data_IF_372257991069
#
_entry.id   IF_372257991069
#
_cell.length_a   1.000
_cell.length_b   1.000
_cell.length_c   1.000
_cell.angle_alpha   90.00
_cell.angle_beta   90.00
_cell.angle_gamma   90.00
#
_symmetry.space_group_name_H-M   'P 1'
#
loop_
_entity.id
_entity.type
_entity.pdbx_description
1 polymer ?
#
# COMPACT_ATOMS: atom_id res chain seq x y z
N UNK A 1 -50.47 24.14 -21.19
CA UNK A 1 -49.72 23.64 -20.09
C UNK A 1 -48.03 24.22 -20.55
N UNK A 2 -47.36 25.58 -19.70
CA UNK A 2 -46.10 26.10 -20.08
C UNK A 2 -45.27 25.61 -18.68
N UNK A 3 -44.61 24.72 -19.04
CA UNK A 3 -43.34 24.29 -18.10
C UNK A 3 -42.54 25.36 -18.15
N UNK A 4 -42.48 26.68 -16.58
CA UNK A 4 -41.54 26.92 -15.92
C UNK A 4 -40.06 25.98 -15.42
N UNK A 5 -39.11 26.56 -16.47
CA UNK A 5 -37.72 26.08 -16.14
C UNK A 5 -37.10 26.83 -14.57
N UNK A 6 -37.10 26.72 -13.89
CA UNK A 6 -35.91 27.50 -12.77
C UNK A 6 -34.56 27.09 -12.86
N UNK A 7 -33.99 27.94 -12.81
CA UNK A 7 -32.76 28.35 -12.68
C UNK A 7 -32.08 28.08 -11.79
N UNK A 8 -31.68 27.20 -11.12
CA UNK A 8 -30.88 26.98 -9.89
C UNK A 8 -29.05 27.50 -10.85
N UNK A 9 -29.02 28.77 -10.76
CA UNK A 9 -27.93 29.22 -10.71
C UNK A 9 -26.99 28.53 -9.27
N UNK A 10 -25.81 27.81 -9.26
CA UNK A 10 -25.20 27.56 -8.48
C UNK A 10 -23.76 28.37 -8.44
N UNK A 11 -23.79 28.94 -7.92
CA UNK A 11 -23.00 30.05 -7.27
C UNK A 11 -21.60 29.24 -7.42
N UNK A 12 -20.13 29.96 -8.42
CA UNK A 12 -18.84 29.48 -8.49
C UNK A 12 -18.19 30.23 -7.30
N UNK A 13 -17.87 29.51 -6.04
CA UNK A 13 -16.82 29.47 -5.63
C UNK A 13 -16.08 30.41 -5.81
N UNK A 14 -15.49 31.48 -5.96
CA UNK A 14 -14.25 32.30 -6.38
C UNK A 14 -13.10 31.92 -5.46
N UNK A 15 -12.58 31.00 -5.56
CA UNK A 15 -11.44 31.25 -4.49
C UNK A 15 -10.29 32.06 -4.70
N UNK A 16 -10.05 32.75 -3.80
CA UNK A 16 -9.01 33.90 -3.59
C UNK A 16 -7.85 33.75 -5.03
N UNK A 17 -7.76 34.34 -5.63
CA UNK A 17 -6.36 34.12 -6.78
C UNK A 17 -5.08 34.21 -5.33
N UNK A 18 -4.30 33.24 -4.87
CA UNK A 18 -3.04 33.65 -4.05
C UNK A 18 -2.42 34.88 -4.38
N UNK A 19 -2.05 35.10 -3.79
CA UNK A 19 -1.03 36.64 -4.15
C UNK A 19 0.81 36.04 -4.65
N UNK A 20 0.56 36.15 -5.54
CA UNK A 20 1.67 35.39 -6.50
C UNK A 20 3.05 36.71 -6.10
N UNK A 21 3.82 36.42 -5.37
CA UNK A 21 4.99 37.23 -4.93
C UNK A 21 5.74 37.16 -6.50
N UNK A 22 5.64 36.44 -7.19
CA UNK A 22 6.16 36.52 -8.59
C UNK A 22 8.18 35.68 -8.45
N UNK A 23 8.13 34.64 -7.17
CA UNK A 23 9.20 34.51 -7.32
C UNK A 23 8.80 33.04 -7.67
N UNK A 24 10.15 31.98 -8.08
CA UNK A 24 9.85 30.80 -8.52
C UNK A 24 11.32 30.06 -8.49
N UNK A 25 11.00 29.13 -7.92
CA UNK A 25 11.67 28.02 -7.40
C UNK A 25 11.70 26.79 -8.96
N UNK A 26 13.10 26.97 -9.51
CA UNK A 26 13.23 26.09 -10.50
C UNK A 26 12.49 25.97 -11.44
N UNK A 27 11.47 27.40 -11.95
CA UNK A 27 10.15 27.65 -12.79
C UNK A 27 9.19 27.22 -12.08
N UNK A 28 8.64 26.81 -11.13
CA UNK A 28 7.41 26.75 -10.10
C UNK A 28 7.45 28.15 -9.30
N UNK A 29 5.97 28.52 -8.97
CA UNK A 29 5.75 29.29 -7.59
C UNK A 29 6.43 28.95 -6.75
N UNK A 30 6.92 30.08 -5.61
CA UNK A 30 7.35 29.56 -4.13
C UNK A 30 6.27 29.25 -3.55
N UNK A 31 5.51 29.34 -3.75
CA UNK A 31 3.81 29.44 -2.86
C UNK A 31 3.12 28.44 -3.20
N UNK A 32 3.25 27.39 -4.57
CA UNK A 32 3.37 26.05 -4.86
C UNK A 32 4.04 25.29 -3.91
N UNK A 33 5.57 24.86 -4.34
CA UNK A 33 6.41 24.79 -3.27
C UNK A 33 6.19 24.71 -1.94
N UNK A 34 5.92 25.43 -1.23
CA UNK A 34 5.82 25.35 0.17
C UNK A 34 4.56 24.66 0.66
N UNK A 35 3.53 24.53 -0.27
CA UNK A 35 2.27 23.96 -0.07
C UNK A 35 2.57 22.26 -0.40
N UNK A 36 3.14 21.83 -1.29
CA UNK A 36 3.46 20.63 -1.61
C UNK A 36 4.26 19.39 -0.21
N UNK A 37 3.82 17.92 -0.51
CA UNK A 37 3.81 17.50 0.81
C UNK A 37 5.15 16.82 -0.27
N UNK A 38 6.48 16.58 0.88
CA UNK A 38 7.11 15.64 0.07
C UNK A 38 8.17 14.37 1.50
N UNK A 39 8.05 13.44 0.42
CA UNK A 39 8.36 12.30 0.71
C UNK A 39 9.43 11.57 0.28
N UNK A 40 10.76 11.73 1.48
CA UNK A 40 11.83 10.98 1.70
C UNK A 40 11.77 9.98 0.79
N UNK A 41 13.48 9.33 -0.12
CA UNK A 41 13.17 8.31 -0.90
C UNK A 41 14.48 8.08 -0.65
N UNK A 42 15.52 7.28 -0.93
CA UNK A 42 16.39 6.44 -0.68
C UNK A 42 17.65 7.26 -1.34
N UNK A 43 16.94 8.08 -2.29
CA UNK A 43 18.53 8.87 -3.00
C UNK A 43 18.34 10.35 -3.45
N UNK A 44 16.47 10.21 -3.12
CA UNK A 44 16.11 11.96 -3.55
C UNK A 44 14.82 11.99 -2.66
N UNK A 45 13.84 12.53 -3.24
CA UNK A 45 12.66 12.92 -2.51
C UNK A 45 11.51 13.14 -4.02
N UNK A 46 10.14 12.67 -3.71
CA UNK A 46 8.81 12.32 -4.18
C UNK A 46 8.23 13.65 -3.86
N UNK A 47 7.03 14.35 -4.43
CA UNK A 47 6.65 15.66 -4.12
C UNK A 47 4.84 15.20 -4.24
N UNK A 48 4.12 15.36 -3.69
CA UNK A 48 2.52 15.41 -3.43
C UNK A 48 1.77 16.72 -3.85
N UNK A 49 1.42 16.82 -4.67
CA UNK A 49 0.60 18.17 -4.51
C UNK A 49 -1.23 17.93 -5.27
N UNK A 50 -1.68 18.15 -4.20
CA UNK A 50 -3.54 18.49 -3.87
C UNK A 50 -4.06 18.96 -5.30
N UNK A 51 -5.04 18.56 -5.46
CA UNK A 51 -5.78 19.13 -6.88
C UNK A 51 -6.00 20.72 -6.77
N UNK A 52 -6.72 20.72 -5.55
CA UNK A 52 -7.20 21.98 -4.85
C UNK A 52 -5.91 23.44 -5.20
N UNK A 53 -4.54 22.42 -4.82
CA UNK A 53 -3.35 23.60 -5.00
C UNK A 53 -3.07 23.36 -6.15
N UNK A 54 -2.90 23.06 -7.28
CA UNK A 54 -2.69 22.44 -8.69
C UNK A 54 -3.58 23.70 -9.79
N UNK A 55 -4.95 23.54 -9.21
CA UNK A 55 -5.45 24.57 -9.63
C UNK A 55 -5.95 26.14 -9.87
N UNK A 56 -5.24 26.50 -8.35
CA UNK A 56 -4.66 27.74 -8.13
C UNK A 56 -3.61 28.15 -8.99
N UNK A 57 -2.90 27.83 -9.54
CA UNK A 57 -1.42 27.87 -10.03
C UNK A 57 -1.55 27.86 -11.29
N UNK A 58 -2.11 26.49 -11.96
CA UNK A 58 -2.53 26.17 -13.52
C UNK A 58 -3.82 25.93 -14.14
N UNK A 59 -3.97 26.29 -14.69
CA UNK A 59 -5.38 26.44 -15.53
C UNK A 59 -5.81 24.87 -15.84
N UNK A 60 -4.86 23.44 -15.94
CA UNK A 60 -5.27 22.28 -16.32
C UNK A 60 -3.67 21.71 -15.66
N UNK A 61 -4.07 20.56 -15.68
CA UNK A 61 -3.27 19.21 -15.54
C UNK A 61 -1.96 19.21 -16.18
N UNK A 62 -2.43 18.92 -17.52
CA UNK A 62 -1.50 19.39 -18.40
C UNK A 62 -0.54 20.53 -18.23
N UNK A 63 -0.57 21.33 -18.39
CA UNK A 63 0.21 22.79 -17.71
C UNK A 63 1.19 22.36 -16.67
N UNK A 64 0.12 22.18 -15.67
CA UNK A 64 1.11 21.77 -14.17
C UNK A 64 2.47 20.38 -14.53
N UNK A 65 1.91 19.54 -15.53
CA UNK A 65 2.88 18.24 -15.85
C UNK A 65 3.98 18.65 -16.83
N UNK A 66 3.51 19.65 -17.29
CA UNK A 66 4.58 20.55 -18.17
C UNK A 66 5.60 21.24 -17.42
N UNK A 67 5.05 21.81 -16.36
CA UNK A 67 6.04 23.15 -15.65
C UNK A 67 6.78 22.08 -14.83
N UNK A 68 6.03 21.04 -14.04
CA UNK A 68 6.71 19.58 -13.20
C UNK A 68 7.93 19.23 -14.49
N UNK A 69 7.55 18.78 -15.91
CA UNK A 69 8.83 18.07 -16.40
C UNK A 69 10.08 19.11 -16.32
N UNK A 70 9.55 20.43 -17.25
CA UNK A 70 10.86 21.46 -17.17
C UNK A 70 11.68 21.72 -15.50
N UNK A 71 10.80 21.29 -14.51
CA UNK A 71 11.47 21.70 -13.17
C UNK A 71 12.53 20.61 -12.80
N UNK A 72 12.21 19.21 -13.76
CA UNK A 72 13.23 17.94 -13.78
C UNK A 72 12.13 16.94 -12.93
N UNK A 73 11.20 17.17 -12.87
CA UNK A 73 10.03 15.75 -12.04
C UNK A 73 9.81 14.97 -13.15
N UNK A 74 9.53 13.83 -12.50
CA UNK A 74 9.04 12.45 -13.67
C UNK A 74 7.83 12.09 -12.82
N UNK A 75 6.54 12.10 -13.80
CA UNK A 75 5.42 11.47 -12.85
C UNK A 75 5.67 9.89 -12.43
N UNK A 76 5.09 9.18 -11.43
CA UNK A 76 5.19 8.15 -10.81
C UNK A 76 3.99 7.65 -10.52
N UNK A 77 3.23 6.77 -10.75
CA UNK A 77 1.96 6.16 -10.41
C UNK A 77 2.50 4.80 -9.51
N UNK A 78 2.22 5.38 -7.91
CA UNK A 78 2.72 4.75 -6.94
C UNK A 78 1.53 4.33 -6.24
N UNK A 79 0.90 2.95 -6.76
CA UNK A 79 -0.48 1.93 -5.70
C UNK A 79 0.59 1.33 -4.64
N UNK A 80 1.78 1.22 -5.44
CA UNK A 80 2.55 0.28 -4.18
C UNK A 80 3.16 1.24 -3.15
N UNK A 81 3.06 2.16 -2.69
CA UNK A 81 3.73 2.67 -1.71
C UNK A 81 2.38 3.37 -0.74
N UNK A 82 1.24 3.75 -0.74
CA UNK A 82 0.64 4.22 -0.04
C UNK A 82 -0.81 3.43 0.26
N UNK A 83 -0.64 2.29 -0.81
CA UNK A 83 -2.06 1.52 -0.72
C UNK A 83 -3.40 2.40 -1.65
N UNK A 84 -3.36 3.64 -1.67
CA UNK A 84 -4.29 4.49 -2.44
C UNK A 84 -3.68 5.05 -3.62
N UNK A 85 -4.55 4.98 -4.61
CA UNK A 85 -4.18 5.44 -5.95
C UNK A 85 -3.82 7.36 -5.86
N UNK A 86 -2.49 7.49 -5.19
CA UNK A 86 -2.00 8.84 -5.50
C UNK A 86 -1.14 8.77 -6.84
N UNK A 87 -0.98 10.16 -7.42
CA UNK A 87 0.01 10.75 -8.64
C UNK A 87 1.14 11.45 -7.60
N UNK A 88 2.58 10.77 -7.85
CA UNK A 88 3.42 11.43 -6.87
C UNK A 88 4.37 11.80 -8.26
N UNK A 89 5.69 13.03 -7.43
CA UNK A 89 6.02 13.45 -8.86
C UNK A 89 7.67 13.47 -8.05
N UNK A 90 8.87 12.47 -8.69
CA UNK A 90 10.19 12.20 -8.21
C UNK A 90 10.85 13.63 -8.35
N UNK A 91 11.91 14.13 -7.93
CA UNK A 91 12.62 14.97 -8.02
C UNK A 91 13.74 14.14 -9.06
N UNK A 92 14.40 14.55 -9.85
CA UNK A 92 15.07 14.32 -10.78
C UNK A 92 15.74 13.01 -10.67
N UNK A 93 15.81 11.61 -11.32
CA UNK A 93 16.41 10.40 -11.55
C UNK A 93 17.88 10.28 -11.71
N UNK A 94 18.32 10.57 -10.81
CA UNK A 94 20.01 10.24 -10.65
C UNK A 94 20.12 8.72 -10.21
N UNK A 95 20.22 7.68 -11.44
CA UNK A 95 19.97 6.53 -12.30
C UNK A 95 18.88 5.82 -11.55
N UNK A 96 19.66 4.50 -11.12
CA UNK A 96 18.31 2.99 -11.04
C UNK A 96 17.49 3.31 -9.76
N UNK A 97 16.45 4.52 -9.49
CA UNK A 97 16.51 5.06 -8.19
C UNK A 97 14.96 4.07 -8.30
N UNK A 98 14.82 3.36 -7.50
CA UNK A 98 13.58 2.50 -6.77
C UNK A 98 12.27 3.06 -6.43
N UNK A 99 12.18 4.48 -6.84
CA UNK A 99 11.14 5.61 -6.35
C UNK A 99 11.18 5.45 -5.10
N UNK A 100 10.15 5.95 -4.14
CA UNK A 100 9.93 6.23 -2.49
C UNK A 100 9.22 4.81 -2.42
N UNK A 101 10.29 4.90 -1.11
CA UNK A 101 9.61 3.72 -0.35
C UNK A 101 8.74 3.76 0.23
N UNK A 102 7.62 2.58 0.86
CA UNK A 102 6.90 2.77 2.03
C UNK A 102 7.03 2.58 3.17
N UNK A 103 6.77 3.17 4.24
CA UNK A 103 7.32 2.87 5.22
C UNK A 103 7.25 1.84 6.24
N UNK A 104 6.13 1.31 5.37
CA UNK A 104 5.75 -0.38 5.50
C UNK A 104 5.93 -0.67 4.49
N UNK A 105 6.15 -2.14 4.13
CA UNK A 105 6.23 -2.87 3.23
C UNK A 105 4.82 -3.76 3.65
N UNK A 106 4.46 -3.52 2.18
CA UNK A 106 3.16 -4.01 1.69
C UNK A 106 2.86 -5.47 1.92
N UNK A 107 2.19 -5.80 2.70
CA UNK A 107 2.19 -7.58 3.07
C UNK A 107 2.19 -8.48 1.99
N UNK A 108 3.32 -8.84 1.62
CA UNK A 108 3.42 -10.02 0.03
C UNK A 108 3.01 -11.20 0.08
N UNK A 109 1.53 -11.30 0.44
CA UNK A 109 0.86 -12.42 -0.15
C UNK A 109 -0.52 -12.55 0.42
N UNK A 110 -1.52 -12.99 -0.50
CA UNK A 110 -2.84 -12.48 -0.02
C UNK A 110 -3.52 -14.04 0.69
N UNK A 111 -2.14 -15.01 0.89
CA UNK A 111 -2.55 -16.73 1.81
C UNK A 111 -1.39 -16.04 2.61
N UNK A 112 -1.47 -15.93 3.78
CA UNK A 112 -0.76 -17.04 4.91
C UNK A 112 -1.35 -18.10 5.13
N UNK A 113 -0.41 -19.01 4.62
CA UNK A 113 -1.06 -20.71 5.02
C UNK A 113 -1.23 -20.77 6.34
N UNK A 114 -2.41 -20.92 6.44
CA UNK A 114 -2.60 -21.38 8.21
C UNK A 114 -2.78 -22.40 8.50
N UNK A 115 -2.29 -23.41 9.55
CA UNK A 115 -2.68 -25.09 10.09
C UNK A 115 -3.77 -24.95 10.70
N UNK A 116 -4.36 -25.45 10.22
CA UNK A 116 -5.88 -25.93 10.82
C UNK A 116 -5.95 -26.59 11.53
N UNK A 117 -6.10 -27.30 13.11
CA UNK A 117 -6.05 -28.23 13.97
C UNK A 117 -7.66 -28.45 14.92
N UNK A 118 -7.76 -29.06 15.09
CA UNK A 118 -9.65 -29.21 15.80
C UNK A 118 -9.00 -30.19 16.94
N UNK A 119 -9.53 -30.32 18.10
CA UNK A 119 -9.57 -31.36 19.43
C UNK A 119 -10.25 -32.15 19.40
N UNK A 120 -11.76 -32.64 18.22
CA UNK A 120 -12.44 -33.44 18.22
C UNK A 120 -11.90 -34.59 16.61
N UNK A 121 -12.46 -35.56 16.55
CA UNK A 121 -11.93 -36.52 15.41
C UNK A 121 -13.11 -35.87 14.70
N UNK A 122 -12.59 -35.71 13.39
CA UNK A 122 -13.57 -35.09 11.97
C UNK A 122 -12.85 -35.85 10.67
N UNK A 123 -14.13 -36.06 9.81
CA UNK A 123 -13.19 -37.34 8.77
C UNK A 123 -11.94 -36.66 7.82
N UNK A 124 -12.10 -35.33 7.92
CA UNK A 124 -10.79 -34.96 7.27
C UNK A 124 -9.66 -33.93 8.06
N UNK A 125 -9.72 -34.53 8.72
CA UNK A 125 -8.77 -34.19 9.65
C UNK A 125 -7.87 -35.79 10.06
N UNK A 126 -6.55 -35.74 10.03
CA UNK A 126 -5.48 -37.01 10.36
C UNK A 126 -4.91 -36.49 11.77
N UNK A 127 -5.19 -37.54 12.57
CA UNK A 127 -4.22 -37.61 13.96
C UNK A 127 -2.95 -37.80 13.90
N UNK A 128 -2.00 -36.87 14.40
CA UNK A 128 -0.61 -36.54 14.23
C UNK A 128 0.18 -36.40 15.55
N UNK A 129 1.42 -36.23 15.60
CA UNK A 129 2.04 -35.67 16.47
C UNK A 129 3.02 -34.23 15.71
N UNK A 130 1.72 -33.22 16.31
CA UNK A 130 2.42 -31.95 15.73
C UNK A 130 2.93 -30.93 16.70
N UNK A 131 4.40 -30.61 16.67
CA UNK A 131 5.05 -29.73 17.83
C UNK A 131 5.08 -30.26 19.11
N UNK A 132 5.09 -31.54 18.69
CA UNK A 132 5.41 -32.80 20.17
C UNK A 132 3.91 -32.63 20.97
N UNK A 133 2.77 -32.76 20.55
CA UNK A 133 1.29 -33.34 21.14
C UNK A 133 0.69 -34.10 20.07
N UNK A 134 -0.06 -34.70 20.38
CA UNK A 134 -1.09 -35.09 19.42
C UNK A 134 -1.99 -34.65 19.08
N UNK A 135 -2.57 -34.14 17.51
CA UNK A 135 -3.33 -33.49 17.27
C UNK A 135 -4.59 -33.74 16.38
N UNK A 136 -5.74 -33.37 15.65
CA UNK A 136 -6.24 -33.89 14.41
C UNK A 136 -6.00 -32.41 13.59
N UNK A 137 -5.23 -32.65 12.38
CA UNK A 137 -4.73 -31.93 11.79
C UNK A 137 -5.45 -31.48 10.20
N UNK A 138 -5.98 -30.79 9.66
CA UNK A 138 -6.28 -30.91 8.48
C UNK A 138 -5.77 -31.67 7.60
N UNK A 139 -6.44 -32.44 6.69
CA UNK A 139 -5.46 -33.60 5.71
C UNK A 139 -4.34 -32.69 4.92
N UNK A 140 -5.12 -32.19 4.42
CA UNK A 140 -4.30 -31.34 2.92
C UNK A 140 -2.97 -30.01 4.10
N UNK A 141 -3.25 -30.07 4.87
CA UNK A 141 -2.38 -29.13 5.46
C UNK A 141 -0.81 -29.53 5.91
N UNK A 142 -0.97 -30.84 6.41
CA UNK A 142 0.06 -31.78 6.13
C UNK A 142 1.33 -31.35 5.43
N UNK A 143 1.38 -31.31 4.10
CA UNK A 143 1.96 -30.79 3.18
C UNK A 143 2.41 -29.50 3.26
N UNK A 144 2.20 -28.55 4.50
CA UNK A 144 2.60 -27.28 4.59
C UNK A 144 3.50 -27.62 5.87
N UNK A 145 3.41 -28.73 6.33
CA UNK A 145 4.88 -28.94 7.86
C UNK A 145 5.78 -29.87 7.54
N UNK A 146 7.06 -29.08 8.62
CA UNK A 146 7.93 -30.15 7.94
C UNK A 146 7.83 -31.17 9.03
N UNK A 147 8.55 -32.19 8.28
CA UNK A 147 8.54 -33.57 9.25
C UNK A 147 9.89 -33.62 9.90
N UNK A 148 9.16 -34.02 11.02
CA UNK A 148 10.52 -33.74 12.43
C UNK A 148 10.34 -35.30 13.06
N UNK A 149 11.10 -35.61 14.17
CA UNK A 149 10.85 -36.68 14.92
C UNK A 149 10.82 -36.32 16.31
N UNK A 150 9.45 -36.73 17.33
CA UNK A 150 9.29 -35.84 18.71
C UNK A 150 9.35 -36.81 19.51
N UNK A 151 9.13 -36.64 20.60
CA UNK A 151 9.06 -37.26 21.77
C UNK A 151 7.67 -37.03 21.77
N UNK A 152 6.24 -37.85 22.55
CA UNK A 152 5.26 -37.61 22.88
C UNK A 152 5.03 -38.89 23.79
N UNK A 153 4.53 -38.75 24.67
CA UNK A 153 4.47 -39.21 26.37
C UNK A 153 5.53 -40.43 26.33
N UNK A 154 7.09 -39.97 26.09
CA UNK A 154 8.54 -40.90 26.37
C UNK A 154 8.27 -41.09 24.98
N UNK A 155 7.70 -41.41 24.00
CA UNK A 155 8.18 -42.48 23.04
C UNK A 155 8.10 -41.62 21.51
N UNK A 156 9.59 -42.17 21.00
CA UNK A 156 10.38 -41.72 19.61
C UNK A 156 8.75 -42.03 18.76
N UNK A 157 8.40 -40.64 18.19
CA UNK A 157 7.52 -40.94 17.19
C UNK A 157 7.91 -40.09 15.77
N UNK A 158 7.30 -40.56 14.70
CA UNK A 158 7.38 -39.46 13.33
C UNK A 158 6.36 -38.31 13.53
N UNK A 159 6.49 -36.91 13.54
CA UNK A 159 5.59 -36.58 13.68
C UNK A 159 5.81 -35.29 12.63
N UNK A 160 5.64 -33.97 12.99
CA UNK A 160 5.36 -32.40 11.78
C UNK A 160 5.72 -31.55 12.75
N UNK A 161 5.95 -30.17 12.30
CA UNK A 161 6.23 -28.94 12.82
C UNK A 161 5.57 -27.91 12.47
N UNK A 162 4.74 -26.83 13.17
CA UNK A 162 4.45 -25.95 12.19
C UNK A 162 5.50 -24.86 12.28
N UNK A 163 6.26 -24.85 13.17
CA UNK A 163 7.50 -23.75 13.02
C UNK A 163 6.85 -22.34 12.50
N UNK A 164 6.82 -21.50 11.95
CA UNK A 164 6.35 -20.54 10.54
C UNK A 164 5.02 -20.60 10.71
N UNK A 165 4.39 -21.37 10.68
CA UNK A 165 2.94 -21.22 10.19
C UNK A 165 1.95 -21.21 11.69
N UNK A 166 0.86 -20.21 11.35
CA UNK A 166 0.24 -19.71 12.15
C UNK A 166 -0.89 -21.06 12.62
N UNK A 167 -1.19 -21.69 13.48
CA UNK A 167 -2.51 -22.53 13.57
C UNK A 167 -3.23 -21.78 14.57
N UNK A 168 -4.55 -22.78 13.68
CA UNK A 168 -5.97 -22.11 14.02
C UNK A 168 -6.28 -23.26 14.71
N UNK A 169 -7.05 -23.12 15.60
CA UNK A 169 -7.71 -24.15 16.46
C UNK A 169 -9.18 -23.81 16.20
N UNK A 170 -9.82 -24.82 15.64
CA UNK A 170 -11.16 -25.07 15.49
C UNK A 170 -11.93 -25.21 16.30
N UNK A 171 -12.93 -25.33 17.14
CA UNK A 171 -14.02 -26.10 17.81
C UNK A 171 -15.06 -27.14 17.40
#
# INVERSE_FOLDING_TARGET
MKLKKSPFAGEGQTHSKPVTSGILVNGLPIELVRQWIEYPTKQSFAVSVSTEVRRQYYQNDAAFGKAMRVAGYVPVRTRKLTGKDGRFWLYRVTGKDKGVVAEKPAPHKACSVVVQTMARPHPWFKYIALDGKWQYVYADHIRFLTKKRHRVDGVRVQGYTAKDLPLEVLE
#
